data_IF_367428740489
#
_entry.id   IF_367428740489
#
_cell.length_a   1.000
_cell.length_b   1.000
_cell.length_c   1.000
_cell.angle_alpha   90.00
_cell.angle_beta   90.00
_cell.angle_gamma   90.00
#
_symmetry.space_group_name_H-M   'P 1'
#
loop_
_entity.id
_entity.type
_entity.pdbx_description
1 polymer ?
#
# COMPACT_ATOMS: atom_id res chain seq x y z
N UNK A 1 7.31 -4.70 -15.65
CA UNK A 1 6.83 -3.58 -15.01
C UNK A 1 6.63 -2.48 -15.99
N UNK A 2 5.51 -2.49 -16.56
CA UNK A 2 4.42 -2.12 -18.05
C UNK A 2 5.50 -0.77 -18.40
N UNK A 3 6.86 0.02 -17.91
CA UNK A 3 6.84 1.54 -18.06
C UNK A 3 8.54 0.74 -18.69
N UNK A 4 8.60 -0.28 -18.14
CA UNK A 4 9.66 -0.52 -18.34
C UNK A 4 10.72 -1.02 -20.07
N UNK A 5 9.87 -1.56 -20.83
CA UNK A 5 9.84 -1.55 -22.22
C UNK A 5 9.82 -0.57 -23.29
N UNK A 6 9.45 0.39 -22.65
CA UNK A 6 9.15 1.50 -23.83
C UNK A 6 10.51 2.43 -24.06
N UNK A 7 11.38 2.29 -22.85
CA UNK A 7 12.07 3.75 -23.00
C UNK A 7 13.26 3.00 -22.81
N UNK A 8 14.02 3.91 -23.42
CA UNK A 8 15.67 4.28 -23.69
C UNK A 8 16.71 3.40 -22.46
N UNK A 9 17.76 2.91 -22.36
CA UNK A 9 18.34 2.25 -21.43
C UNK A 9 18.58 3.42 -20.55
N UNK A 10 18.86 4.49 -20.94
CA UNK A 10 19.18 5.51 -20.43
C UNK A 10 18.18 5.95 -19.20
N UNK A 11 16.85 6.17 -19.97
CA UNK A 11 15.91 6.49 -19.15
C UNK A 11 15.44 5.70 -18.09
N UNK A 12 15.75 4.03 -18.06
CA UNK A 12 15.50 3.17 -18.06
C UNK A 12 16.70 3.61 -16.54
N UNK A 13 17.72 3.83 -16.40
CA UNK A 13 18.68 4.19 -15.38
C UNK A 13 18.23 5.34 -14.74
N UNK A 14 17.83 6.51 -15.30
CA UNK A 14 16.76 7.85 -14.56
C UNK A 14 15.68 7.05 -13.61
N UNK A 15 14.95 6.18 -14.26
CA UNK A 15 13.42 6.10 -14.11
C UNK A 15 13.96 5.15 -12.64
N UNK A 16 15.14 3.93 -12.91
CA UNK A 16 15.14 3.62 -11.07
C UNK A 16 15.98 4.24 -10.15
N UNK A 17 16.47 4.96 -10.41
CA UNK A 17 16.92 5.73 -9.47
C UNK A 17 15.95 6.70 -8.71
N UNK A 18 14.87 6.76 -9.47
CA UNK A 18 13.93 7.26 -9.20
C UNK A 18 13.05 6.95 -7.47
N UNK A 19 13.21 5.37 -7.60
CA UNK A 19 12.31 4.44 -6.46
C UNK A 19 13.05 3.67 -5.82
N UNK A 20 13.57 4.14 -4.66
CA UNK A 20 14.08 3.90 -3.35
C UNK A 20 13.64 3.45 -2.58
N UNK A 21 14.38 2.00 -1.73
CA UNK A 21 13.99 1.59 -0.67
C UNK A 21 13.95 2.52 0.89
N UNK A 22 13.43 2.19 1.61
CA UNK A 22 13.29 3.06 2.97
C UNK A 22 14.39 2.79 3.39
N UNK A 23 15.48 2.18 3.47
CA UNK A 23 16.81 1.55 3.33
C UNK A 23 17.63 2.70 3.14
N UNK A 24 17.57 3.25 1.86
CA UNK A 24 18.38 4.07 1.12
C UNK A 24 18.56 5.45 1.81
N UNK A 25 17.28 5.62 2.36
CA UNK A 25 17.59 7.38 3.57
C UNK A 25 18.30 7.14 4.43
N UNK A 26 18.57 6.20 4.91
CA UNK A 26 19.30 6.11 6.22
C UNK A 26 20.57 6.46 6.35
N UNK A 27 21.34 7.39 5.28
CA UNK A 27 22.84 8.21 4.95
C UNK A 27 22.16 9.55 4.11
N UNK A 28 20.82 10.03 3.69
CA UNK A 28 20.24 10.70 3.06
C UNK A 28 20.67 12.06 4.41
N UNK A 29 21.43 13.20 3.33
CA UNK A 29 21.40 14.11 4.51
C UNK A 29 20.24 15.53 4.84
N UNK A 30 20.48 16.22 5.43
CA UNK A 30 18.86 17.17 5.82
C UNK A 30 18.29 17.90 4.27
N UNK A 31 17.13 17.52 3.56
CA UNK A 31 16.58 18.42 3.06
C UNK A 31 17.36 17.59 1.33
N UNK A 32 17.87 16.94 1.63
CA UNK A 32 18.54 16.74 0.31
C UNK A 32 17.47 16.32 -1.13
N UNK A 33 16.25 15.99 -0.53
CA UNK A 33 15.30 15.52 -1.42
C UNK A 33 14.24 16.72 -1.46
N UNK A 34 13.55 17.24 -2.72
CA UNK A 34 11.99 17.69 -2.74
C UNK A 34 11.59 17.17 -2.25
N UNK A 35 11.17 16.28 -2.52
CA UNK A 35 9.61 15.29 -2.95
C UNK A 35 9.47 13.55 -2.52
N UNK A 36 9.14 13.14 -1.36
CA UNK A 36 9.81 11.54 -1.00
C UNK A 36 7.59 11.30 -1.64
N UNK A 37 7.39 10.53 -2.07
CA UNK A 37 5.82 9.69 -1.89
C UNK A 37 6.40 8.34 -1.85
N UNK A 38 5.73 8.08 -0.30
CA UNK A 38 5.32 6.31 -0.42
C UNK A 38 4.57 5.95 0.06
N UNK A 39 4.57 4.83 -1.02
CA UNK A 39 3.24 3.98 -1.48
C UNK A 39 3.15 2.77 -0.33
N UNK A 40 1.89 2.82 -0.42
CA UNK A 40 2.02 1.26 0.99
C UNK A 40 2.47 1.51 2.49
N UNK A 41 2.37 2.62 2.75
CA UNK A 41 3.19 3.40 4.09
C UNK A 41 2.59 2.29 5.21
N UNK A 42 1.36 2.06 5.50
CA UNK A 42 1.24 1.18 6.40
C UNK A 42 2.40 -0.32 6.85
N UNK A 43 2.64 -0.50 5.39
CA UNK A 43 4.25 -1.50 5.77
C UNK A 43 5.31 -0.90 6.25
N UNK A 44 5.72 0.24 6.49
CA UNK A 44 6.86 0.28 6.15
C UNK A 44 6.81 0.49 8.32
N UNK A 45 8.30 -0.36 8.61
CA UNK A 45 8.68 -0.48 9.61
C UNK A 45 9.57 0.16 10.40
N UNK A 46 8.67 0.88 11.54
CA UNK A 46 9.84 2.06 12.19
C UNK A 46 11.13 1.80 12.52
N UNK A 47 11.43 0.26 13.10
CA UNK A 47 12.69 -0.22 13.00
C UNK A 47 13.17 -0.95 12.04
N UNK A 48 14.58 -1.08 11.69
CA UNK A 48 14.75 -2.02 11.07
C UNK A 48 16.19 -1.99 11.37
N UNK A 49 17.15 -3.01 10.96
CA UNK A 49 17.19 -4.46 10.46
C UNK A 49 18.53 -5.27 11.02
N UNK A 50 17.99 -6.50 10.97
CA UNK A 50 18.84 -7.51 10.92
C UNK A 50 20.16 -7.26 9.96
N UNK A 51 20.26 -7.29 8.88
CA UNK A 51 21.81 -7.58 8.25
C UNK A 51 22.05 -6.44 7.69
N UNK A 52 23.03 -5.35 7.85
CA UNK A 52 23.78 -3.99 6.63
C UNK A 52 23.52 -3.02 6.92
N UNK A 53 23.92 -2.19 6.50
CA UNK A 53 23.14 -0.51 6.66
C UNK A 53 21.72 -0.29 7.26
N UNK A 54 21.37 0.16 8.07
CA UNK A 54 20.25 0.94 8.95
C UNK A 54 20.13 -0.06 10.31
N UNK A 55 20.66 -0.86 10.18
CA UNK A 55 20.24 -1.10 11.91
C UNK A 55 20.26 -0.30 13.06
N UNK A 56 19.07 0.00 13.75
CA UNK A 56 19.30 0.55 14.98
C UNK A 56 18.41 1.78 14.13
N UNK A 57 18.62 2.29 12.56
CA UNK A 57 18.25 3.20 12.47
C UNK A 57 16.84 3.43 12.31
N UNK A 58 16.05 5.06 12.71
CA UNK A 58 14.24 4.72 12.43
C UNK A 58 14.52 5.40 10.77
N UNK A 59 13.68 4.56 10.45
CA UNK A 59 14.08 4.70 8.99
C UNK A 59 12.78 6.24 8.80
N UNK A 60 11.92 6.08 9.28
CA UNK A 60 10.55 6.97 9.37
C UNK A 60 11.52 8.72 9.62
N UNK A 61 12.07 8.58 10.16
CA UNK A 61 13.18 9.49 11.16
C UNK A 61 13.87 9.80 10.11
N UNK A 62 14.48 9.03 9.24
CA UNK A 62 15.45 9.45 8.41
C UNK A 62 14.65 10.15 7.04
N UNK A 63 13.95 9.40 6.44
CA UNK A 63 12.82 10.09 5.75
C UNK A 63 12.38 11.61 6.06
N UNK A 64 11.52 12.34 6.77
CA UNK A 64 11.10 12.92 7.51
C UNK A 64 12.33 14.21 7.20
N UNK A 65 13.65 13.56 7.59
CA UNK A 65 14.96 14.73 7.94
C UNK A 65 15.29 14.88 6.60
N UNK A 66 15.35 13.81 5.19
CA UNK A 66 15.79 13.86 3.85
C UNK A 66 15.36 15.09 3.24
N UNK A 67 13.88 14.56 3.16
CA UNK A 67 12.91 15.52 2.63
C UNK A 67 12.59 16.68 2.87
N UNK A 68 11.62 17.60 1.80
CA UNK A 68 10.90 18.98 2.09
C UNK A 68 9.46 18.60 2.06
N UNK A 69 9.39 17.62 1.16
CA UNK A 69 7.63 17.21 1.39
C UNK A 69 7.28 15.42 1.65
N UNK A 70 6.92 15.34 1.93
CA UNK A 70 6.53 13.81 1.86
C UNK A 70 5.19 13.46 2.30
N UNK A 71 4.86 12.37 1.15
CA UNK A 71 3.35 12.15 0.82
C UNK A 71 3.08 10.68 0.77
N UNK A 72 2.08 9.97 1.95
CA UNK A 72 1.78 8.85 2.63
C UNK A 72 0.82 8.78 1.99
N UNK A 73 0.62 7.90 1.17
CA UNK A 73 -0.38 6.50 0.64
C UNK A 73 -0.40 5.76 1.40
N UNK A 74 -1.61 5.98 2.91
CA UNK A 74 -1.77 4.74 3.73
C UNK A 74 -3.24 4.33 3.54
N UNK A 75 -2.96 3.37 4.05
CA UNK A 75 -5.04 2.28 4.20
C UNK A 75 -4.71 1.41 5.41
N UNK A 76 -5.01 2.39 6.59
CA UNK A 76 -5.22 1.31 7.81
C UNK A 76 -5.52 -0.13 7.85
N UNK A 77 -6.99 0.20 7.41
CA UNK A 77 -7.61 -1.39 7.26
C UNK A 77 -6.87 -2.16 6.31
N UNK A 78 -5.66 -2.11 5.93
CA UNK A 78 -4.61 -3.27 4.63
C UNK A 78 -3.82 -3.61 5.77
N UNK A 79 -3.63 -3.46 6.99
CA UNK A 79 -2.91 -4.19 8.12
C UNK A 79 -2.86 -5.42 8.38
N UNK A 80 -2.33 -6.14 8.02
CA UNK A 80 -2.17 -7.62 7.81
C UNK A 80 -1.47 -8.38 8.81
N UNK A 81 0.02 -7.47 9.38
CA UNK A 81 0.67 -7.91 10.39
C UNK A 81 1.35 -7.12 11.42
N UNK A 82 1.26 -7.94 12.53
CA UNK A 82 1.83 -7.02 13.78
C UNK A 82 3.03 -6.19 13.83
N UNK A 83 3.54 -6.87 12.56
CA UNK A 83 4.93 -5.88 12.31
C UNK A 83 4.66 -4.70 11.41
N UNK A 84 3.22 -4.62 10.74
CA UNK A 84 3.11 -3.13 10.07
C UNK A 84 2.71 -1.66 10.78
N UNK A 85 4.02 -0.79 11.16
CA UNK A 85 4.11 -0.29 12.38
C UNK A 85 3.90 1.24 12.20
N UNK A 86 3.63 1.59 10.52
CA UNK A 86 3.39 2.85 10.70
C UNK A 86 1.63 3.03 10.24
N UNK A 87 1.35 3.80 11.30
CA UNK A 87 0.10 4.73 11.31
C UNK A 87 0.12 5.66 11.13
N UNK A 88 -1.02 6.57 10.48
CA UNK A 88 -1.80 7.99 10.57
C UNK A 88 -1.37 8.91 11.72
N UNK A 89 -1.50 8.29 13.08
CA UNK A 89 -0.49 9.03 14.52
C UNK A 89 0.82 9.06 14.25
N UNK A 90 1.08 8.14 13.88
CA UNK A 90 2.77 8.09 14.25
C UNK A 90 2.97 8.95 13.14
N UNK A 91 2.89 9.28 12.19
CA UNK A 91 2.91 10.27 10.73
C UNK A 91 2.96 11.63 11.31
N UNK A 92 1.98 11.54 12.34
CA UNK A 92 1.59 13.08 12.64
C UNK A 92 2.44 13.84 13.74
N UNK A 93 2.82 12.20 14.54
CA UNK A 93 3.90 12.46 15.52
C UNK A 93 5.64 12.99 14.89
N UNK A 94 5.72 12.49 13.97
CA UNK A 94 6.83 12.93 12.91
C UNK A 94 6.76 14.27 12.68
N UNK A 95 5.55 14.71 11.63
CA UNK A 95 5.66 16.14 11.46
C UNK A 95 5.40 16.62 12.21
N UNK A 96 4.93 16.50 13.72
CA UNK A 96 5.20 17.65 15.22
C UNK A 96 6.72 17.62 15.39
N UNK A 97 6.84 16.53 15.12
CA UNK A 97 8.51 16.72 15.75
C UNK A 97 9.62 17.52 14.55
N UNK A 98 9.20 17.24 13.48
CA UNK A 98 10.27 18.37 12.18
C UNK A 98 9.78 19.74 12.54
N UNK A 99 8.34 20.06 12.92
CA UNK A 99 7.55 21.23 12.42
C UNK A 99 7.17 21.63 11.33
N UNK A 100 6.57 20.19 10.89
CA UNK A 100 6.13 20.46 9.37
C UNK A 100 4.22 20.59 9.84
N UNK A 101 3.55 20.78 8.66
CA UNK A 101 2.78 21.02 7.89
C UNK A 101 1.89 20.13 7.52
N UNK A 102 1.31 19.45 8.44
CA UNK A 102 0.13 18.28 7.84
C UNK A 102 -0.79 18.40 6.71
N UNK A 103 -0.73 17.73 6.26
CA UNK A 103 -2.01 18.78 5.02
C UNK A 103 -2.96 16.98 5.02
N UNK A 104 -4.10 17.38 5.40
CA UNK A 104 -5.18 16.15 5.52
C UNK A 104 -6.64 16.43 4.59
N UNK A 105 -7.19 16.17 3.84
CA UNK A 105 -7.98 16.96 3.03
C UNK A 105 -9.19 15.28 2.71
N UNK A 106 -10.47 15.66 2.95
CA UNK A 106 -11.13 14.50 2.44
C UNK A 106 -11.36 14.20 0.44
N UNK A 107 -10.51 15.12 0.20
CA UNK A 107 -10.55 14.88 -1.05
C UNK A 107 -9.09 14.35 -1.63
N UNK A 108 -8.40 14.12 -0.95
CA UNK A 108 -7.27 13.15 -0.86
C UNK A 108 -7.69 11.75 -0.60
N UNK A 109 -8.48 11.41 -0.22
CA UNK A 109 -8.97 10.00 -0.28
C UNK A 109 -9.63 9.23 -1.26
N UNK A 110 -8.86 8.48 -1.42
CA UNK A 110 -9.09 7.50 -2.87
C UNK A 110 -10.15 6.35 -2.74
N UNK A 111 -11.31 7.13 -2.97
CA UNK A 111 -12.47 6.09 -2.84
C UNK A 111 -12.84 5.23 -3.99
N UNK A 112 -12.53 5.41 -5.32
CA UNK A 112 -12.88 4.81 -6.49
C UNK A 112 -12.17 3.30 -6.63
N UNK A 113 -13.05 2.36 -6.45
CA UNK A 113 -12.33 1.04 -6.99
C UNK A 113 -12.40 0.81 -8.37
N UNK A 114 -11.27 0.46 -9.14
CA UNK A 114 -10.89 0.14 -10.69
C UNK A 114 -10.35 -1.45 -10.64
N UNK A 115 -9.90 -1.80 -9.84
CA UNK A 115 -8.93 -3.04 -9.66
C UNK A 115 -10.17 -4.16 -9.99
N UNK A 116 -11.20 -4.08 -9.58
CA UNK A 116 -12.38 -5.35 -9.14
C UNK A 116 -13.50 -4.80 -10.08
N UNK A 117 -13.86 -6.30 -10.89
CA UNK A 117 -15.90 -5.53 -11.28
C UNK A 117 -16.26 -5.51 -10.79
N UNK A 118 -17.22 -4.42 -10.85
CA UNK A 118 -18.63 -4.70 -9.47
C UNK A 118 -18.27 -3.32 -8.88
N UNK A 119 -17.60 -2.89 -8.80
CA UNK A 119 -16.86 -1.03 -7.99
C UNK A 119 -17.98 -1.58 -6.40
N UNK A 120 -18.36 -0.25 -6.10
CA UNK A 120 -18.82 -0.60 -4.80
C UNK A 120 -19.77 -1.46 -4.42
N UNK A 121 -20.59 -2.18 -5.10
CA UNK A 121 -20.98 -3.15 -4.82
C UNK A 121 -20.01 -4.25 -3.89
N UNK A 122 -19.27 -4.33 -4.28
CA UNK A 122 -17.83 -5.75 -4.31
C UNK A 122 -17.80 -5.37 -2.95
N UNK A 123 -17.24 -3.82 -2.86
CA UNK A 123 -16.35 -3.46 -1.37
C UNK A 123 -17.27 -3.97 -0.37
N UNK A 124 -18.86 -3.01 -0.47
CA UNK A 124 -19.74 -3.17 0.64
C UNK A 124 -20.22 -4.86 1.10
N UNK A 125 -20.23 -5.77 0.04
CA UNK A 125 -19.81 -7.02 -0.02
C UNK A 125 -19.00 -7.60 1.13
N UNK A 126 -17.45 -6.71 0.68
CA UNK A 126 -16.69 -7.47 1.59
C UNK A 126 -16.48 -7.00 2.89
N UNK A 127 -17.32 -5.34 2.91
CA UNK A 127 -16.67 -4.95 4.01
C UNK A 127 -17.66 -5.96 5.21
N UNK A 128 -19.47 -5.87 4.75
CA UNK A 128 -20.20 -6.45 5.54
C UNK A 128 -19.91 -8.00 5.93
N UNK A 129 -19.17 -8.72 4.65
CA UNK A 129 -18.92 -10.38 4.90
C UNK A 129 -17.26 -10.38 6.31
N UNK A 130 -16.84 -9.12 6.14
CA UNK A 130 -15.76 -8.67 7.33
C UNK A 130 -15.63 -8.23 8.52
N UNK A 131 -17.10 -8.12 8.62
CA UNK A 131 -17.92 -7.00 9.96
C UNK A 131 -17.66 -5.84 9.93
N UNK A 132 -17.18 -5.43 9.02
CA UNK A 132 -16.78 -3.34 9.19
C UNK A 132 -18.39 -3.01 9.11
N UNK A 133 -19.22 -3.52 8.64
CA UNK A 133 -20.90 -2.50 8.43
C UNK A 133 -22.07 -4.06 8.80
N UNK A 134 -22.83 -3.40 9.48
CA UNK A 134 -23.61 -4.32 9.69
C UNK A 134 -25.25 -4.42 8.06
N UNK A 135 -24.77 -3.43 7.41
CA UNK A 135 -25.44 -3.42 6.40
C UNK A 135 -25.41 -4.81 5.07
N UNK A 136 -26.88 -5.27 5.21
CA UNK A 136 -26.51 -6.28 4.04
C UNK A 136 -26.47 -6.31 2.79
N UNK A 137 -26.10 -6.57 1.91
CA UNK A 137 -25.49 -6.66 0.64
C UNK A 137 -26.03 -7.56 -0.34
N UNK A 138 -27.15 -7.37 -1.43
CA UNK A 138 -27.12 -8.41 -2.05
C UNK A 138 -26.55 -8.93 -3.29
N UNK A 139 -26.14 -10.09 -3.06
CA UNK A 139 -25.12 -10.47 -4.34
C UNK A 139 -26.03 -10.78 -5.43
N UNK A 140 -27.36 -10.35 -5.83
CA UNK A 140 -28.47 -10.56 -6.75
C UNK A 140 -27.73 -9.15 -7.56
N UNK A 141 -27.47 -9.84 -8.97
CA UNK A 141 -27.33 -8.76 -10.18
C UNK A 141 -25.26 -8.37 -10.02
N UNK A 142 -24.73 -9.22 -9.18
CA UNK A 142 -23.48 -8.90 -9.21
C UNK A 142 -22.20 -9.86 -10.01
N UNK A 143 -21.91 -8.94 -10.85
CA UNK A 143 -20.89 -9.37 -11.96
C UNK A 143 -19.75 -10.79 -11.50
N UNK A 144 -19.73 -10.76 -9.98
CA UNK A 144 -19.03 -11.85 -9.25
C UNK A 144 -20.00 -12.81 -8.87
N UNK A 145 -19.02 -14.07 -8.84
CA UNK A 145 -19.71 -15.04 -8.09
C UNK A 145 -18.87 -15.74 -6.88
N UNK A 146 -19.51 -15.15 -5.71
CA UNK A 146 -19.13 -16.05 -4.09
C UNK A 146 -19.35 -17.16 -4.50
N UNK A 147 -18.32 -18.04 -3.34
CA UNK A 147 -18.40 -19.14 -3.47
C UNK A 147 -17.50 -20.03 -1.96
N UNK A 148 -17.94 -20.20 -1.15
CA UNK A 148 -17.30 -20.89 -0.29
C UNK A 148 -17.71 -22.21 -0.43
N UNK A 149 -15.82 -22.82 -0.11
CA UNK A 149 -15.64 -24.53 -0.17
C UNK A 149 -14.76 -24.88 1.19
N UNK A 150 -15.46 -26.44 1.57
CA UNK A 150 -14.73 -26.93 2.55
C UNK A 150 -13.65 -27.21 2.86
N UNK A 151 -12.80 -27.31 1.67
CA UNK A 151 -11.78 -27.80 2.06
C UNK A 151 -11.04 -27.30 0.74
N UNK A 152 -9.49 -26.93 0.84
CA UNK A 152 -8.76 -26.08 -0.13
C UNK A 152 -8.64 -27.41 -1.71
N UNK A 153 -8.59 -28.44 -1.35
CA UNK A 153 -8.67 -29.71 -2.75
C UNK A 153 -9.98 -29.34 -3.82
N UNK A 154 -11.64 -28.98 -2.80
CA UNK A 154 -12.68 -28.29 -3.41
C UNK A 154 -12.32 -27.29 -4.26
N UNK A 155 -12.02 -26.31 -3.43
CA UNK A 155 -10.87 -25.27 -4.38
C UNK A 155 -10.19 -25.06 -5.44
N UNK A 156 -9.21 -25.89 -5.39
CA UNK A 156 -8.32 -26.30 -6.38
C UNK A 156 -9.17 -26.92 -7.67
N UNK A 157 -10.26 -27.75 -7.21
CA UNK A 157 -10.94 -28.14 -8.08
C UNK A 157 -11.41 -27.57 -9.03
N UNK A 158 -12.12 -26.83 -8.32
CA UNK A 158 -13.65 -25.98 -8.60
C UNK A 158 -12.55 -24.67 -9.62
N UNK A 159 -11.28 -24.12 -8.92
CA UNK A 159 -10.63 -23.28 -9.93
C UNK A 159 -10.50 -23.72 -10.98
N UNK A 160 -9.69 -25.37 -11.87
CA UNK A 160 -9.57 -26.19 -12.63
C UNK A 160 -10.63 -26.53 -13.78
N UNK A 161 -11.58 -26.67 -13.05
CA UNK A 161 -12.70 -26.25 -13.88
C UNK A 161 -13.20 -24.95 -14.71
N UNK A 162 -12.69 -24.24 -13.86
CA UNK A 162 -13.22 -22.68 -14.69
C UNK A 162 -12.22 -22.22 -15.87
N UNK A 163 -11.03 -22.66 -15.26
CA UNK A 163 -9.78 -22.41 -16.07
C UNK A 163 -9.91 -22.78 -17.64
N UNK A 164 -10.07 -24.52 -17.52
CA UNK A 164 -10.31 -25.19 -18.45
C UNK A 164 -11.62 -24.61 -19.27
N UNK A 165 -12.97 -24.00 -18.70
CA UNK A 165 -13.61 -23.59 -19.31
C UNK A 165 -13.64 -22.23 -20.23
N UNK A 166 -12.55 -21.77 -19.79
CA UNK A 166 -11.85 -20.33 -20.35
C UNK A 166 -11.20 -20.68 -21.81
N UNK A 167 -10.53 -21.93 -21.92
CA UNK A 167 -9.35 -21.93 -22.76
C UNK A 167 -9.46 -23.27 -23.36
#
# INVERSE_FOLDING_TARGET
TYYGDVLTKKKKKDIKELFKTPAAFAKSAAYDIDCVIVDEAHRMLKWKFGWGIGKGVDVIDKLFNASRVNVFLIDEDQVVTTSDDLSIKQIKEYAQKYGSKVIEDDRMILSSQFRCVGGEQYISFVNHFLGYTNDYVSLKGMKYKVGIMDSMKDMMKKWNELWDSKH
#
